data_IF_782734935014
#
_entry.id   IF_782734935014
#
_cell.length_a   1.000
_cell.length_b   1.000
_cell.length_c   1.000
_cell.angle_alpha   90.00
_cell.angle_beta   90.00
_cell.angle_gamma   90.00
#
_symmetry.space_group_name_H-M   'P 1'
#
loop_
_entity.id
_entity.type
_entity.pdbx_description
1 polymer ?
#
# COMPACT_ATOMS: atom_id res chain seq x y z
N UNK A 1 -6.51 18.47 8.10
CA UNK A 1 -5.10 17.77 7.55
C UNK A 1 -4.53 16.38 7.10
N UNK A 2 -3.76 16.34 8.05
CA UNK A 2 -3.58 14.72 8.53
C UNK A 2 -4.59 13.75 8.60
N UNK A 3 -5.65 14.18 9.78
CA UNK A 3 -6.58 12.99 10.00
C UNK A 3 -7.42 12.74 8.47
N UNK A 4 -7.70 13.50 7.42
CA UNK A 4 -8.47 13.40 6.74
C UNK A 4 -7.87 12.54 5.53
N UNK A 5 -6.19 12.96 5.31
CA UNK A 5 -5.75 11.87 4.49
C UNK A 5 -5.24 10.72 5.09
N UNK A 6 -5.08 10.70 6.26
CA UNK A 6 -5.05 9.34 7.03
C UNK A 6 -6.37 8.57 6.36
N UNK A 7 -7.84 8.83 6.73
CA UNK A 7 -9.17 8.78 6.92
C UNK A 7 -9.40 8.11 5.20
N UNK A 8 -8.76 9.42 4.73
CA UNK A 8 -9.00 8.83 3.02
C UNK A 8 -8.04 7.43 2.44
N UNK A 9 -6.85 7.48 3.25
CA UNK A 9 -5.71 6.40 2.39
C UNK A 9 -6.41 5.22 3.27
N UNK A 10 -6.59 5.01 4.61
CA UNK A 10 -7.10 3.92 5.02
C UNK A 10 -8.70 3.31 4.54
N UNK A 11 -9.23 4.52 3.89
CA UNK A 11 -10.91 4.39 3.18
C UNK A 11 -10.49 3.03 1.93
N UNK A 12 -9.55 4.29 1.17
CA UNK A 12 -9.21 3.85 -0.38
C UNK A 12 -8.82 2.18 0.23
N UNK A 13 -8.01 1.56 1.10
CA UNK A 13 -7.20 0.38 1.66
C UNK A 13 -8.25 -0.50 2.02
N UNK A 14 -9.06 0.03 2.87
CA UNK A 14 -10.62 -0.91 2.78
C UNK A 14 -11.16 -1.17 1.60
N UNK A 15 -12.00 0.02 0.97
CA UNK A 15 -12.69 -0.63 -0.56
C UNK A 15 -11.86 -1.38 -1.25
N UNK A 16 -10.55 -1.40 -1.21
CA UNK A 16 -9.78 -2.26 -2.23
C UNK A 16 -9.50 -3.00 -1.49
N UNK A 17 -9.24 -3.92 -0.33
CA UNK A 17 -9.32 -4.81 -0.23
C UNK A 17 -10.50 -5.54 0.07
N UNK A 18 -12.18 -4.83 0.47
CA UNK A 18 -13.42 -5.46 0.72
C UNK A 18 -13.92 -5.56 -0.73
N UNK A 19 -13.13 -5.12 -2.01
CA UNK A 19 -13.63 -4.87 -3.36
C UNK A 19 -13.12 -6.32 -4.09
N UNK A 20 -12.29 -6.98 -3.61
CA UNK A 20 -12.16 -8.44 -3.48
C UNK A 20 -13.15 -9.02 -3.76
N UNK A 21 -13.83 -9.48 -2.79
CA UNK A 21 -15.59 -9.85 -3.07
C UNK A 21 -15.61 -9.95 -4.70
N UNK A 22 -15.86 -8.67 -5.29
CA UNK A 22 -16.02 -9.05 -6.61
C UNK A 22 -15.10 -9.43 -7.44
N UNK A 23 -14.80 -10.82 -7.46
CA UNK A 23 -14.29 -12.18 -8.32
C UNK A 23 -12.80 -11.63 -8.43
N UNK A 24 -11.90 -10.65 -7.79
CA UNK A 24 -10.68 -10.85 -7.68
C UNK A 24 -10.78 -9.63 -8.72
N UNK A 25 -11.48 -8.85 -9.49
CA UNK A 25 -11.38 -7.81 -10.93
C UNK A 25 -11.35 -6.28 -10.23
N UNK A 26 -11.97 -6.28 -9.23
CA UNK A 26 -12.07 -4.97 -8.73
C UNK A 26 -10.57 -4.29 -8.15
N UNK A 27 -10.23 -5.26 -7.71
CA UNK A 27 -8.68 -5.23 -6.60
C UNK A 27 -8.23 -4.52 -7.53
N UNK A 28 -7.65 -5.16 -9.04
CA UNK A 28 -6.71 -4.84 -9.80
C UNK A 28 -7.46 -3.43 -10.57
N UNK A 29 -8.51 -3.57 -11.14
CA UNK A 29 -8.89 -2.08 -11.50
C UNK A 29 -8.70 -0.79 -10.87
N UNK A 30 -8.82 -1.32 -9.49
CA UNK A 30 -8.84 0.34 -8.30
C UNK A 30 -7.02 0.33 -8.56
N UNK A 31 -6.14 -0.68 -8.67
CA UNK A 31 -4.99 -0.77 -8.93
C UNK A 31 -4.50 0.05 -10.40
N UNK A 32 -4.87 -0.33 -10.90
CA UNK A 32 -4.94 0.07 -12.32
C UNK A 32 -5.06 1.65 -12.24
N UNK A 33 -6.22 2.19 -12.03
CA UNK A 33 -6.86 3.48 -11.94
C UNK A 33 -5.97 4.28 -11.10
N UNK A 34 -5.27 3.92 -9.76
CA UNK A 34 -4.58 4.59 -8.90
C UNK A 34 -2.90 4.90 -10.04
N UNK A 35 -2.30 3.71 -10.26
CA UNK A 35 -1.24 3.61 -11.19
C UNK A 35 -1.34 4.96 -12.33
N UNK A 36 -2.48 4.95 -12.83
CA UNK A 36 -2.21 5.49 -14.33
C UNK A 36 -2.76 6.71 -13.60
N UNK A 37 -3.33 7.36 -12.87
CA UNK A 37 -4.02 8.77 -11.91
C UNK A 37 -2.23 9.15 -11.82
N UNK A 38 -1.22 8.62 -10.77
CA UNK A 38 0.16 8.90 -10.72
C UNK A 38 1.00 8.73 -11.44
N UNK A 39 0.89 8.32 -12.79
CA UNK A 39 1.59 8.25 -14.07
C UNK A 39 1.07 10.09 -15.16
N UNK A 40 -0.01 9.81 -14.73
CA UNK A 40 -0.56 11.33 -15.08
C UNK A 40 0.13 12.33 -14.54
N UNK A 41 -0.17 12.45 -13.14
CA UNK A 41 0.57 13.60 -12.86
C UNK A 41 1.67 13.42 -12.86
N UNK A 42 2.39 12.73 -12.33
CA UNK A 42 3.99 12.49 -12.65
C UNK A 42 4.66 13.31 -14.30
N UNK A 43 3.90 13.08 -15.17
CA UNK A 43 4.43 13.31 -16.57
C UNK A 43 3.78 14.79 -16.65
N UNK A 44 2.60 15.19 -15.84
CA UNK A 44 2.28 16.87 -16.21
C UNK A 44 3.72 17.33 -15.33
N UNK A 45 4.37 17.06 -14.09
CA UNK A 45 5.11 18.01 -13.79
C UNK A 45 6.06 17.81 -14.32
N UNK A 46 6.99 16.87 -15.71
CA UNK A 46 7.89 16.45 -16.12
C UNK A 46 7.82 17.38 -17.68
N UNK A 47 6.74 17.80 -17.90
CA UNK A 47 5.89 18.19 -19.14
C UNK A 47 6.50 20.13 -19.21
N UNK A 48 6.46 20.21 -17.43
CA UNK A 48 6.65 21.85 -16.64
C UNK A 48 8.17 21.74 -16.48
N UNK A 49 8.79 20.85 -16.66
CA UNK A 49 10.46 20.79 -16.38
C UNK A 49 10.52 20.75 -15.27
N UNK A 50 9.87 20.30 -13.84
CA UNK A 50 9.63 20.16 -12.61
C UNK A 50 9.87 18.42 -12.18
N UNK A 51 10.45 18.05 -13.02
CA UNK A 51 9.58 16.43 -13.15
C UNK A 51 11.14 15.66 -11.32
N UNK A 52 12.35 16.32 -11.52
CA UNK A 52 12.91 16.17 -10.14
C UNK A 52 12.46 16.65 -8.60
N UNK A 53 11.92 17.19 -9.02
CA UNK A 53 11.09 18.18 -7.69
C UNK A 53 10.17 17.34 -7.76
N UNK A 54 9.58 17.01 -8.51
CA UNK A 54 7.97 16.17 -8.19
C UNK A 54 8.26 15.35 -7.50
N UNK A 55 9.20 13.98 -8.01
CA UNK A 55 9.95 12.77 -7.75
C UNK A 55 10.05 12.87 -5.73
N UNK A 56 11.53 14.07 -5.79
CA UNK A 56 11.59 13.94 -4.15
C UNK A 56 10.00 14.47 -3.44
N UNK A 57 9.27 15.35 -3.40
CA UNK A 57 8.06 15.94 -2.84
C UNK A 57 7.57 14.43 -2.74
N UNK A 58 6.84 13.71 -4.21
CA UNK A 58 5.89 13.14 -4.02
C UNK A 58 6.37 11.70 -3.36
N UNK A 59 7.26 11.12 -3.97
CA UNK A 59 7.65 10.07 -3.17
C UNK A 59 8.10 9.73 -1.80
N UNK A 60 8.17 10.89 -1.16
CA UNK A 60 8.69 10.79 0.31
C UNK A 60 7.67 9.97 0.96
N UNK A 61 5.99 10.38 0.70
CA UNK A 61 4.89 9.72 1.30
C UNK A 61 4.71 9.06 0.51
N UNK A 62 4.13 9.13 -0.99
CA UNK A 62 3.82 8.14 -2.04
C UNK A 62 4.47 6.88 -1.88
N UNK A 63 6.01 6.71 -1.52
CA UNK A 63 6.43 5.31 -1.46
C UNK A 63 5.78 4.25 -0.31
N UNK A 64 5.30 4.71 0.91
CA UNK A 64 4.67 4.09 1.81
C UNK A 64 3.41 3.93 1.20
N UNK A 65 2.75 4.55 1.11
CA UNK A 65 1.20 5.35 0.50
C UNK A 65 1.03 3.82 -0.80
N UNK A 66 1.97 4.03 -1.65
CA UNK A 66 1.72 3.16 -3.10
C UNK A 66 2.02 1.94 -2.99
N UNK A 67 3.05 1.18 -1.72
CA UNK A 67 3.21 -0.07 -1.63
C UNK A 67 2.47 -0.44 -0.74
N UNK A 68 1.48 0.49 -0.31
CA UNK A 68 0.47 -0.07 1.26
C UNK A 68 -0.70 -0.20 0.20
N UNK A 69 -1.04 0.23 -0.59
CA UNK A 69 -2.07 0.04 -1.66
C UNK A 69 -2.01 -1.16 -2.72
N UNK A 70 -1.01 -1.52 -2.60
CA UNK A 70 -0.55 -2.60 -3.49
C UNK A 70 -1.14 -3.91 -2.71
N UNK A 71 -0.16 -3.74 -1.78
CA UNK A 71 -0.46 -4.68 -0.28
C UNK A 71 -1.94 -5.07 -0.65
N UNK A 72 -2.72 -3.97 0.09
CA UNK A 72 -4.16 -4.13 0.11
C UNK A 72 -4.94 -4.52 -1.37
N UNK A 73 -4.14 -4.38 -2.46
CA UNK A 73 -4.64 -5.18 -3.60
C UNK A 73 -4.72 -6.43 -3.53
N UNK A 74 -3.59 -7.03 -3.19
CA UNK A 74 -2.85 -8.22 -2.86
C UNK A 74 -4.17 -9.37 -1.79
N UNK A 75 -4.30 -8.09 -0.89
CA UNK A 75 -5.41 -8.77 0.48
C UNK A 75 -6.35 -8.81 -0.25
N UNK A 76 -7.35 -8.11 -1.08
CA UNK A 76 -8.45 -7.92 -1.76
C UNK A 76 -8.51 -9.53 -2.82
N UNK A 77 -7.31 -9.62 -3.73
CA UNK A 77 -7.26 -10.71 -4.34
C UNK A 77 -7.04 -11.76 -3.50
N UNK A 78 -6.61 -12.22 -2.02
CA UNK A 78 -6.79 -13.15 -1.35
C UNK A 78 -8.11 -13.75 -0.62
N UNK A 79 -9.02 -12.42 -0.29
CA UNK A 79 -10.24 -12.73 -0.24
C UNK A 79 -11.07 -12.52 -1.38
N UNK A 80 -11.11 -12.61 -2.78
CA UNK A 80 -11.30 -13.50 -3.89
C UNK A 80 -11.63 -14.99 -4.29
N UNK A 81 -9.97 -14.87 -4.00
CA UNK A 81 -9.42 -15.80 -4.03
C UNK A 81 -10.60 -17.19 -3.18
N UNK A 82 -10.70 -16.93 -2.38
CA UNK A 82 -11.76 -18.15 -1.40
C UNK A 82 -13.01 -18.38 -1.19
N UNK A 83 -13.72 -17.11 -2.20
CA UNK A 83 -14.87 -17.44 -3.30
C UNK A 83 -14.75 -18.05 -4.13
N UNK A 84 -13.50 -17.95 -5.03
CA UNK A 84 -13.77 -18.48 -6.36
C UNK A 84 -13.29 -20.00 -6.13
N UNK A 85 -12.11 -20.26 -5.13
CA UNK A 85 -11.38 -21.39 -5.81
C UNK A 85 -11.32 -22.10 -4.15
N UNK A 86 -12.40 -23.13 -3.13
CA UNK A 86 -12.89 -23.06 -2.11
C UNK A 86 -11.94 -24.62 -1.78
N UNK A 87 -11.46 -25.30 -2.63
CA UNK A 87 -10.63 -26.36 -3.06
C UNK A 87 -11.74 -27.37 -2.32
N UNK A 88 -11.07 -28.12 -1.37
CA UNK A 88 -11.48 -29.01 -0.12
C UNK A 88 -12.49 -28.61 0.78
N UNK A 89 -12.93 -27.46 0.95
CA UNK A 89 -13.37 -26.24 2.17
C UNK A 89 -14.90 -26.06 1.59
N UNK A 90 -16.02 -26.32 2.25
CA UNK A 90 -17.33 -25.50 1.77
C UNK A 90 -16.47 -24.02 1.44
N UNK A 91 -17.72 -23.66 1.03
CA UNK A 91 -17.43 -21.91 0.43
C UNK A 91 -17.35 -21.10 1.14
N UNK A 92 -18.18 -21.33 2.32
CA UNK A 92 -18.39 -20.31 3.78
C UNK A 92 -16.97 -20.47 4.30
N UNK A 93 -16.81 -21.70 4.48
CA UNK A 93 -15.21 -21.36 4.95
C UNK A 93 -13.40 -21.50 4.87
N UNK A 94 -14.06 -21.49 3.20
CA UNK A 94 -13.13 -20.93 2.24
C UNK A 94 -12.89 -19.30 2.16
N UNK A 95 -13.77 -18.97 2.53
CA UNK A 95 -14.60 -17.37 2.76
C UNK A 95 -14.28 -16.80 3.65
N UNK A 96 -14.43 -16.95 4.97
CA UNK A 96 -14.21 -16.97 5.91
C UNK A 96 -12.68 -16.90 6.17
N UNK A 97 -12.25 -18.18 6.03
CA UNK A 97 -10.80 -18.24 6.13
C UNK A 97 -9.58 -17.01 5.76
N UNK A 98 -10.14 -16.65 4.28
CA UNK A 98 -9.31 -15.44 3.42
C UNK A 98 -9.65 -14.74 3.57
N UNK A 99 -10.98 -14.36 4.41
CA UNK A 99 -11.52 -12.98 4.81
C UNK A 99 -10.71 -12.53 6.05
N UNK A 100 -10.38 -13.04 6.67
CA UNK A 100 -9.22 -13.60 8.26
C UNK A 100 -7.58 -12.92 7.62
N UNK A 101 -7.01 -13.56 6.90
CA UNK A 101 -6.21 -13.63 6.12
C UNK A 101 -5.97 -11.82 5.71
N UNK A 102 -6.98 -11.46 4.62
CA UNK A 102 -7.32 -9.95 3.87
C UNK A 102 -7.04 -9.50 5.31
N UNK A 103 -7.86 -9.43 6.37
CA UNK A 103 -7.73 -8.53 7.21
C UNK A 103 -6.68 -8.26 7.98
N UNK A 104 -6.02 -9.52 8.68
CA UNK A 104 -4.33 -9.69 9.23
C UNK A 104 -3.41 -8.50 8.18
N UNK A 105 -3.64 -8.93 6.50
CA UNK A 105 -2.84 -8.52 5.76
C UNK A 105 -3.35 -6.62 5.78
N UNK A 106 -4.44 -6.62 5.73
CA UNK A 106 -5.16 -4.93 5.64
C UNK A 106 -4.54 -4.33 7.38
N UNK A 107 -4.65 -4.55 8.53
CA UNK A 107 -4.21 -4.43 9.88
C UNK A 107 -2.85 -4.12 9.75
N UNK A 108 -1.98 -5.16 8.92
CA UNK A 108 -0.52 -5.23 9.38
C UNK A 108 -0.02 -3.60 8.16
N UNK A 109 -0.60 -3.36 7.36
CA UNK A 109 -0.62 -1.92 6.31
C UNK A 109 -0.86 -0.91 7.19
N UNK A 110 -2.16 -0.77 8.11
CA UNK A 110 -2.78 0.15 8.80
C UNK A 110 -1.77 1.18 9.49
N UNK A 111 -0.98 1.17 9.83
CA UNK A 111 -0.10 1.87 10.70
C UNK A 111 0.98 2.30 9.94
N UNK A 112 1.41 1.59 8.90
CA UNK A 112 2.23 2.73 7.67
C UNK A 112 1.51 3.71 6.77
N UNK A 113 0.43 3.11 6.60
CA UNK A 113 -0.47 4.05 6.31
C UNK A 113 -0.88 5.60 6.69
N UNK A 114 -0.91 5.47 8.16
CA UNK A 114 -1.35 6.34 9.28
C UNK A 114 0.29 7.27 9.05
N UNK A 115 1.05 6.51 8.78
CA UNK A 115 2.62 7.31 9.26
C UNK A 115 2.90 7.67 7.66
N UNK A 116 2.59 7.11 6.51
CA UNK A 116 2.30 8.09 5.16
C UNK A 116 1.74 9.64 5.44
N UNK A 117 0.42 9.43 5.67
CA UNK A 117 -0.28 10.36 6.03
C UNK A 117 0.07 11.52 7.07
N UNK A 118 1.20 11.42 7.80
CA UNK A 118 2.12 11.92 8.40
C UNK A 118 3.35 12.46 7.80
N UNK A 119 4.03 11.80 6.95
CA UNK A 119 4.93 12.79 6.39
C UNK A 119 3.93 13.50 5.20
N UNK A 120 3.21 12.75 4.10
CA UNK A 120 2.07 13.96 3.93
C UNK A 120 1.77 15.49 4.80
N UNK A 121 1.04 15.12 5.65
CA UNK A 121 0.81 16.48 5.99
C UNK A 121 1.51 17.00 7.20
N UNK A 122 2.85 16.82 7.46
CA UNK A 122 3.12 17.42 8.47
C UNK A 122 4.54 17.86 7.25
N UNK A 123 5.78 16.51 6.88
CA UNK A 123 7.09 16.84 6.12
C UNK A 123 6.98 17.27 4.35
N UNK A 124 6.16 16.95 3.85
CA UNK A 124 6.37 17.60 2.64
C UNK A 124 5.44 18.28 2.32
N UNK A 125 4.70 19.41 2.87
CA UNK A 125 4.34 20.91 3.12
C UNK A 125 5.18 21.44 3.17
N UNK A 126 6.90 21.62 3.61
CA UNK A 126 7.98 22.27 4.04
C UNK A 126 8.43 22.57 2.95
N UNK A 127 8.40 22.91 1.98
CA UNK A 127 8.94 23.34 0.41
C UNK A 127 10.18 23.61 0.32
N UNK A 128 10.75 24.02 1.35
CA UNK A 128 12.63 24.31 1.99
C UNK A 128 13.29 23.14 2.23
N UNK A 129 12.94 21.68 2.27
CA UNK A 129 13.87 20.76 2.90
C UNK A 129 14.98 20.63 1.76
N UNK A 130 16.06 20.63 2.81
CA UNK A 130 17.59 20.15 1.80
C UNK A 130 16.97 18.93 0.96
N UNK A 131 17.66 18.97 -0.17
CA UNK A 131 17.77 17.72 -0.78
C UNK A 131 17.91 16.02 -0.68
N UNK A 132 19.25 16.33 0.38
CA UNK A 132 19.87 15.04 1.25
C UNK A 132 18.99 14.43 1.96
N UNK A 133 17.85 15.20 2.70
CA UNK A 133 17.25 15.08 3.86
C UNK A 133 15.88 14.17 2.93
N UNK A 134 15.26 14.80 1.41
CA UNK A 134 14.09 14.24 1.24
C UNK A 134 15.01 12.93 0.75
N UNK A 135 16.08 12.69 0.16
CA UNK A 135 16.64 11.34 -0.25
C UNK A 135 16.54 10.23 0.77
N UNK A 136 17.19 10.94 1.84
CA UNK A 136 17.82 9.87 3.24
C UNK A 136 16.19 9.63 3.62
N UNK A 137 14.75 10.09 3.49
CA UNK A 137 13.27 9.59 4.14
C UNK A 137 13.06 8.87 3.14
N UNK A 138 13.28 9.10 1.53
CA UNK A 138 12.85 8.51 0.65
C UNK A 138 13.26 7.22 0.87
N UNK A 139 14.53 6.97 0.81
CA UNK A 139 15.21 5.65 0.74
C UNK A 139 15.30 4.70 2.45
N UNK A 140 15.07 5.51 3.31
CA UNK A 140 14.84 4.48 4.81
C UNK A 140 13.33 4.27 4.48
N UNK A 141 12.75 4.74 3.85
CA UNK A 141 11.21 4.39 3.63
C UNK A 141 10.82 3.08 2.96
N UNK A 142 11.70 2.98 1.62
CA UNK A 142 11.58 2.39 0.79
C UNK A 142 12.81 0.79 1.28
N UNK A 143 13.40 1.17 1.66
CA UNK A 143 14.27 -0.06 2.69
C UNK A 143 13.39 -0.72 4.06
N UNK A 144 12.56 0.53 4.69
CA UNK A 144 12.15 0.03 5.68
C UNK A 144 10.52 -0.95 5.02
N UNK A 145 10.14 -0.59 3.83
CA UNK A 145 9.20 -1.51 3.13
C UNK A 145 9.78 -2.96 3.09
N UNK A 146 10.76 -2.67 2.23
CA UNK A 146 11.34 -3.38 1.68
C UNK A 146 11.28 -4.76 2.90
N UNK A 147 12.04 -4.59 3.89
CA UNK A 147 12.42 -5.38 4.66
C UNK A 147 10.73 -5.75 5.99
N UNK A 148 9.66 -5.09 5.98
CA UNK A 148 9.03 -5.18 6.47
C UNK A 148 8.16 -6.23 5.95
N UNK A 149 7.80 -5.88 4.25
CA UNK A 149 6.86 -6.86 3.38
C UNK A 149 8.12 -8.39 3.30
N UNK A 150 9.17 -8.12 2.94
CA UNK A 150 9.75 -9.25 2.33
C UNK A 150 10.64 -10.25 3.60
N UNK A 151 11.40 -9.58 3.87
CA UNK A 151 12.43 -9.57 4.59
C UNK A 151 12.26 -10.54 5.98
N UNK A 152 11.10 -9.42 6.82
CA UNK A 152 10.63 -9.97 8.25
C UNK A 152 9.76 -11.41 8.06
N UNK A 153 8.83 -11.97 7.05
CA UNK A 153 7.91 -12.63 6.72
C UNK A 153 8.52 -13.30 6.37
N UNK A 154 10.27 -13.51 5.79
CA UNK A 154 10.85 -14.57 5.52
C UNK A 154 11.53 -15.33 6.36
N UNK A 155 11.99 -14.59 7.42
CA UNK A 155 12.63 -14.33 8.58
C UNK A 155 11.53 -15.66 9.81
N UNK A 156 10.57 -15.23 9.93
CA UNK A 156 9.31 -15.72 10.61
C UNK A 156 8.86 -17.14 10.00
N UNK A 157 8.94 -17.50 8.64
CA UNK A 157 8.42 -18.58 7.88
C UNK A 157 9.96 -19.39 8.41
N UNK A 158 11.28 -19.03 8.72
CA UNK A 158 12.09 -19.89 8.64
C UNK A 158 12.24 -20.25 10.18
N UNK A 159 11.86 -19.45 11.45
CA UNK A 159 12.10 -19.96 12.73
C UNK A 159 11.09 -20.70 12.65
N UNK A 160 9.94 -20.17 12.03
CA UNK A 160 8.66 -21.48 12.16
C UNK A 160 8.98 -23.30 12.02
N UNK A 161 9.92 -22.72 11.16
CA UNK A 161 9.92 -24.69 10.67
C UNK A 161 11.40 -25.41 11.12
N UNK A 162 12.02 -24.19 12.15
CA UNK A 162 12.86 -24.50 12.95
C UNK A 162 12.65 -25.04 14.49
N UNK A 163 11.26 -25.17 14.60
CA UNK A 163 10.62 -25.75 16.03
C UNK A 163 9.49 -26.88 15.53
#
# INVERSE_FOLDING_TARGET
>A
MFFSIAANNLWVTFLTVISGVLLCIAPVFILLRNGIMIGAFEYYFFSKGLGAQSILVIWIHGTLEILSIVIAGGAGLVLGHGLLFPKTYTRTAAFRKSAIDAVKIALGIAPIIILAAFFEGYITRHTNMPMWLSISILVSSFLFMVWYVIIYPLILVKRSQNI
#
